data_IF_407940319716
#
_entry.id   IF_407940319716
#
_cell.length_a   1.000
_cell.length_b   1.000
_cell.length_c   1.000
_cell.angle_alpha   90.00
_cell.angle_beta   90.00
_cell.angle_gamma   90.00
#
_symmetry.space_group_name_H-M   'P 1'
#
loop_
_entity.id
_entity.type
_entity.pdbx_description
1 polymer ?
#
# COMPACT_ATOMS: atom_id res chain seq x y z
N UNK A 1 -20.67 -46.47 -49.30
CA UNK A 1 -19.91 -45.95 -48.00
C UNK A 1 -19.56 -44.13 -47.75
N UNK A 2 -20.38 -43.65 -47.10
CA UNK A 2 -20.06 -42.03 -46.96
C UNK A 2 -19.70 -42.07 -45.66
N UNK A 3 -18.69 -41.77 -45.61
CA UNK A 3 -17.85 -41.40 -44.14
C UNK A 3 -18.46 -40.01 -43.78
N UNK A 4 -19.27 -39.67 -42.68
CA UNK A 4 -19.70 -38.52 -41.83
C UNK A 4 -18.49 -38.48 -40.50
N UNK A 5 -17.32 -37.21 -40.87
CA UNK A 5 -16.65 -36.79 -39.78
C UNK A 5 -17.42 -36.22 -39.20
N UNK A 6 -17.66 -36.63 -37.84
CA UNK A 6 -17.98 -35.40 -37.02
C UNK A 6 -17.12 -34.86 -36.10
N UNK A 7 -17.10 -33.50 -35.92
CA UNK A 7 -15.99 -32.79 -35.45
C UNK A 7 -16.50 -31.98 -34.15
N UNK A 8 -15.99 -32.91 -33.33
CA UNK A 8 -16.39 -32.62 -31.94
C UNK A 8 -15.41 -31.20 -31.87
N UNK A 9 -16.36 -29.99 -31.96
CA UNK A 9 -15.62 -28.96 -31.16
C UNK A 9 -15.49 -28.72 -29.43
N UNK A 10 -14.61 -28.49 -29.08
CA UNK A 10 -14.34 -28.11 -27.21
C UNK A 10 -14.67 -27.01 -27.31
N UNK A 11 -15.73 -27.22 -26.61
CA UNK A 11 -15.84 -25.27 -25.65
C UNK A 11 -14.90 -25.82 -24.44
N UNK A 12 -14.21 -24.75 -24.55
CA UNK A 12 -13.33 -24.71 -23.31
C UNK A 12 -14.16 -23.89 -22.91
N UNK A 13 -14.94 -23.96 -21.60
CA UNK A 13 -15.65 -23.27 -20.35
C UNK A 13 -14.46 -22.30 -20.13
N UNK A 14 -14.45 -21.05 -20.12
CA UNK A 14 -14.02 -20.00 -19.26
C UNK A 14 -14.16 -20.37 -18.29
N UNK A 15 -13.48 -20.95 -17.21
CA UNK A 15 -13.60 -21.15 -15.80
C UNK A 15 -13.77 -19.18 -15.56
N UNK A 16 -14.53 -18.29 -14.88
CA UNK A 16 -13.85 -17.57 -14.03
C UNK A 16 -12.35 -18.02 -13.08
N UNK A 17 -11.76 -17.19 -13.90
CA UNK A 17 -10.15 -17.33 -12.86
C UNK A 17 -10.53 -16.58 -11.72
N UNK A 18 -10.27 -17.16 -10.12
CA UNK A 18 -10.77 -17.13 -8.71
C UNK A 18 -9.42 -16.54 -9.10
N UNK A 19 -8.99 -15.04 -8.72
CA UNK A 19 -8.38 -14.37 -8.25
C UNK A 19 -8.17 -14.52 -6.75
N UNK A 20 -7.00 -15.48 -6.86
CA UNK A 20 -6.01 -15.73 -5.73
C UNK A 20 -5.52 -14.91 -4.91
N UNK A 21 -5.43 -15.03 -4.02
CA UNK A 21 -4.53 -13.55 -3.28
C UNK A 21 -3.32 -13.27 -3.85
N UNK A 22 -2.09 -12.64 -3.06
CA UNK A 22 -1.04 -11.47 -3.58
C UNK A 22 -0.64 -12.49 -5.18
N UNK A 23 -0.11 -12.03 -5.46
CA UNK A 23 0.14 -12.71 -7.21
C UNK A 23 1.54 -11.82 -7.31
N UNK A 24 2.74 -11.81 -7.21
CA UNK A 24 3.98 -11.07 -7.27
C UNK A 24 4.22 -10.67 -8.90
N UNK A 25 3.33 -11.77 -9.90
CA UNK A 25 3.55 -11.22 -11.07
C UNK A 25 2.39 -10.70 -11.81
N UNK A 26 1.48 -10.64 -11.27
CA UNK A 26 0.24 -9.53 -11.41
C UNK A 26 0.46 -7.94 -11.21
N UNK A 27 -0.15 -6.91 -12.13
CA UNK A 27 -0.08 -5.59 -11.79
C UNK A 27 -1.47 -5.23 -11.78
N UNK A 28 -2.44 -6.61 -11.62
CA UNK A 28 -3.81 -6.11 -11.24
C UNK A 28 -4.12 -6.27 -10.06
N UNK A 29 -3.14 -6.67 -8.50
CA UNK A 29 -3.61 -7.10 -6.98
C UNK A 29 -4.35 -5.91 -6.28
N UNK A 30 -5.42 -6.10 -5.75
CA UNK A 30 -6.23 -5.05 -5.27
C UNK A 30 -5.74 -5.68 -3.65
N UNK A 31 -5.05 -4.90 -2.78
CA UNK A 31 -5.45 -4.58 -1.39
C UNK A 31 -6.39 -3.41 -0.92
N UNK A 32 -6.80 -3.81 0.57
CA UNK A 32 -7.96 -3.12 1.14
C UNK A 32 -7.66 -3.28 2.45
N UNK A 33 -8.10 -2.35 3.16
CA UNK A 33 -7.53 -2.20 4.35
C UNK A 33 -8.68 -2.76 5.29
N UNK A 34 -8.82 -3.53 6.14
CA UNK A 34 -10.33 -3.58 7.06
C UNK A 34 -9.88 -3.29 8.55
N UNK A 35 -10.86 -2.93 9.26
CA UNK A 35 -10.70 -3.06 10.65
C UNK A 35 -11.08 -1.78 11.43
N UNK A 36 -10.49 -0.71 10.78
CA UNK A 36 -11.05 0.84 11.45
C UNK A 36 -11.87 1.30 11.53
N UNK A 37 -13.22 0.90 10.38
CA UNK A 37 -14.24 1.43 10.28
C UNK A 37 -14.17 2.61 9.89
N UNK A 38 -13.46 3.28 8.92
CA UNK A 38 -12.82 4.32 8.60
C UNK A 38 -14.22 5.69 8.47
N UNK A 39 -15.45 4.89 7.85
CA UNK A 39 -16.69 5.77 7.65
C UNK A 39 -17.28 5.78 8.89
N UNK A 40 -17.10 5.70 10.00
CA UNK A 40 -17.46 5.97 10.94
C UNK A 40 -18.79 5.78 11.23
N UNK A 41 -19.51 4.85 10.66
CA UNK A 41 -20.95 4.67 10.90
C UNK A 41 -21.34 3.30 11.34
N UNK A 42 -22.27 2.26 11.99
CA UNK A 42 -22.34 1.44 12.76
C UNK A 42 -22.26 0.39 11.93
N UNK A 43 -22.81 0.66 10.78
CA UNK A 43 -23.09 -0.34 9.69
C UNK A 43 -22.28 -0.54 8.61
N UNK A 44 -21.35 0.42 8.73
CA UNK A 44 -20.41 0.70 7.23
C UNK A 44 -19.43 -0.22 7.54
N UNK A 45 -19.00 -0.90 8.55
CA UNK A 45 -18.43 -1.95 8.70
C UNK A 45 -18.98 -3.02 8.87
N UNK A 46 -18.71 -4.25 7.51
CA UNK A 46 -19.53 -5.40 8.14
C UNK A 46 -18.35 -6.81 8.61
N UNK A 47 -18.43 -8.33 9.15
CA UNK A 47 -17.52 -8.76 9.46
C UNK A 47 -16.85 -9.17 7.89
N UNK A 48 -15.40 -9.80 8.18
CA UNK A 48 -13.87 -9.55 7.50
C UNK A 48 -14.76 -10.83 6.55
N UNK A 49 -15.21 -11.93 6.53
CA UNK A 49 -15.99 -12.94 5.58
C UNK A 49 -16.95 -12.44 4.76
N UNK A 50 -17.76 -11.35 5.07
CA UNK A 50 -18.52 -10.55 3.90
C UNK A 50 -17.42 -10.07 2.58
N UNK A 51 -16.60 -9.24 2.79
CA UNK A 51 -15.85 -8.69 1.92
C UNK A 51 -15.11 -10.14 1.22
N UNK A 52 -14.57 -11.01 1.95
CA UNK A 52 -13.50 -12.18 1.49
C UNK A 52 -14.02 -12.55 0.17
N UNK A 53 -15.76 -12.22 0.24
CA UNK A 53 -16.53 -12.97 -0.69
C UNK A 53 -16.57 -12.04 -2.37
N UNK A 54 -15.90 -11.17 -2.05
CA UNK A 54 -15.72 -10.44 -3.39
C UNK A 54 -14.11 -10.91 -3.96
N UNK A 55 -14.66 -11.20 -5.23
CA UNK A 55 -13.65 -12.19 -6.09
C UNK A 55 -12.45 -10.95 -6.90
N UNK A 56 -12.70 -9.66 -6.71
CA UNK A 56 -11.64 -8.67 -7.23
C UNK A 56 -10.90 -7.99 -6.29
N UNK A 57 -11.32 -8.58 -4.65
CA UNK A 57 -10.33 -8.39 -3.68
C UNK A 57 -9.30 -9.44 -3.37
N UNK A 58 -8.02 -9.21 -3.41
CA UNK A 58 -6.70 -10.16 -3.30
C UNK A 58 -6.26 -10.26 -1.57
N UNK A 59 -5.92 -9.06 -1.53
CA UNK A 59 -5.57 -9.18 -0.38
C UNK A 59 -6.00 -8.13 0.76
N UNK A 60 -6.29 -8.67 2.16
CA UNK A 60 -7.02 -7.88 3.33
C UNK A 60 -5.80 -7.60 4.60
N UNK A 61 -5.49 -6.62 4.54
CA UNK A 61 -4.88 -6.15 5.95
C UNK A 61 -5.88 -5.51 6.59
N UNK A 62 -5.53 -6.89 8.01
CA UNK A 62 -6.79 -6.23 9.62
C UNK A 62 -6.04 -5.09 9.62
N UNK A 63 -6.40 -4.15 9.92
CA UNK A 63 -6.13 -3.17 10.99
C UNK A 63 -6.45 -3.04 12.12
N UNK A 64 -6.30 -2.99 13.65
CA UNK A 64 -4.85 -3.27 13.85
C UNK A 64 -4.58 -4.00 15.16
N UNK A 65 -3.05 -4.01 15.37
CA UNK A 65 -2.54 -4.26 16.52
C UNK A 65 -1.66 -3.01 16.47
N UNK A 66 -2.43 -1.83 17.20
CA UNK A 66 -2.12 -0.09 17.30
C UNK A 66 -1.01 0.07 18.43
N UNK A 67 -0.74 -1.15 19.66
CA UNK A 67 0.58 -1.25 20.40
C UNK A 67 0.82 -2.80 20.41
N UNK A 68 2.25 -2.98 20.52
CA UNK A 68 3.11 -4.44 20.28
C UNK A 68 3.65 -4.48 21.50
N UNK A 69 4.00 -3.78 22.34
CA UNK A 69 4.80 -3.75 24.28
C UNK A 69 4.50 -2.73 24.88
N UNK A 70 3.64 -2.54 25.57
CA UNK A 70 2.07 -3.43 26.05
C UNK A 70 1.38 -3.75 24.49
N UNK A 71 0.98 -4.92 24.32
CA UNK A 71 -0.24 -5.54 23.56
C UNK A 71 -1.61 -4.22 23.68
N UNK A 72 -1.62 -3.98 22.07
CA UNK A 72 -2.89 -3.11 22.02
C UNK A 72 -3.85 -3.33 20.85
N UNK A 73 -5.29 -4.13 20.56
CA UNK A 73 -5.80 -4.38 19.28
C UNK A 73 -7.08 -3.38 19.54
N UNK A 74 -7.18 -3.20 17.87
CA UNK A 74 -8.26 -2.10 17.69
C UNK A 74 -8.84 -2.74 16.93
N UNK A 75 -10.15 -3.20 16.79
CA UNK A 75 -11.03 -3.46 15.16
C UNK A 75 -12.42 -2.98 15.26
N UNK A 76 -12.05 -1.39 15.78
CA UNK A 76 -13.51 -0.56 15.50
C UNK A 76 -14.72 -1.22 16.35
N UNK A 77 -15.77 -1.23 15.38
CA UNK A 77 -17.06 -2.13 15.42
C UNK A 77 -16.90 -3.48 15.54
N UNK A 78 -15.79 -3.78 14.86
CA UNK A 78 -15.98 -5.54 14.93
C UNK A 78 -14.96 -6.05 15.88
N UNK A 79 -14.44 -5.19 16.89
CA UNK A 79 -14.20 -5.49 18.47
C UNK A 79 -15.61 -5.43 19.22
N UNK A 80 -16.61 -4.92 19.27
CA UNK A 80 -17.63 -5.50 20.32
C UNK A 80 -18.40 -6.65 19.78
N UNK A 81 -18.00 -7.93 18.69
CA UNK A 81 -18.24 -9.05 19.08
C UNK A 81 -16.57 -9.54 19.78
N UNK A 82 -16.17 -9.36 19.95
CA UNK A 82 -14.44 -9.73 20.85
C UNK A 82 -14.70 -9.28 22.54
N UNK A 83 -13.98 -10.08 23.20
CA UNK A 83 -13.41 -9.79 24.64
C UNK A 83 -12.12 -9.71 24.99
N UNK A 84 -12.07 -9.07 25.73
CA UNK A 84 -10.58 -8.68 26.30
C UNK A 84 -9.99 -9.72 27.05
N UNK A 85 -8.55 -10.07 26.86
CA UNK A 85 -7.94 -11.59 27.78
C UNK A 85 -7.70 -10.83 28.98
N UNK A 86 -7.87 -11.38 29.89
CA UNK A 86 -7.63 -11.36 31.58
C UNK A 86 -6.84 -10.40 32.32
N UNK A 87 -5.59 -10.75 31.49
CA UNK A 87 -4.30 -10.44 32.58
C UNK A 87 -4.31 -8.46 31.14
N UNK A 88 -4.98 -8.29 29.84
CA UNK A 88 -4.34 -7.42 28.84
C UNK A 88 -5.62 -6.41 28.47
N UNK A 89 -6.76 -5.49 29.59
CA UNK A 89 -8.00 -5.28 28.93
C UNK A 89 -7.70 -4.54 27.19
N UNK A 90 -6.87 -4.35 26.53
CA UNK A 90 -6.35 -3.95 25.22
C UNK A 90 -6.10 -4.92 25.00
N UNK A 91 -5.84 -5.70 24.83
CA UNK A 91 -5.48 -7.33 23.75
C UNK A 91 -7.12 -8.16 24.10
N UNK A 92 -8.02 -7.95 22.40
CA UNK A 92 -8.85 -8.41 22.20
C UNK A 92 -8.89 -9.83 21.71
N UNK A 93 -9.46 -11.15 22.35
CA UNK A 93 -9.49 -12.22 21.77
C UNK A 93 -11.27 -12.12 21.01
N UNK A 94 -11.11 -12.67 19.82
CA UNK A 94 -11.78 -12.06 19.06
C UNK A 94 -12.03 -13.46 17.68
N UNK A 95 -12.83 -14.43 18.50
CA UNK A 95 -13.76 -15.48 17.83
C UNK A 95 -14.13 -15.20 16.28
N UNK A 96 -14.87 -14.22 16.47
CA UNK A 96 -15.66 -14.10 14.80
C UNK A 96 -14.30 -13.70 13.91
N UNK A 97 -13.79 -12.98 13.60
CA UNK A 97 -11.99 -12.13 12.81
C UNK A 97 -11.27 -13.50 12.99
N UNK A 98 -11.07 -14.87 13.90
CA UNK A 98 -10.71 -16.43 13.70
C UNK A 98 -11.41 -17.13 12.64
N UNK A 99 -12.66 -17.15 13.13
CA UNK A 99 -13.63 -17.73 11.74
C UNK A 99 -13.38 -17.15 10.49
N UNK A 100 -13.65 -15.91 10.35
CA UNK A 100 -13.72 -15.41 9.22
C UNK A 100 -12.26 -15.30 8.50
N UNK A 101 -10.79 -15.44 9.22
CA UNK A 101 -10.07 -15.68 8.46
C UNK A 101 -9.69 -16.63 8.07
N UNK A 102 -9.88 -17.80 8.85
CA UNK A 102 -10.27 -19.00 7.98
C UNK A 102 -10.95 -18.99 7.01
N UNK A 103 -12.32 -18.39 7.25
CA UNK A 103 -13.20 -18.63 5.64
C UNK A 103 -12.31 -18.00 4.71
N UNK A 104 -11.69 -16.23 4.36
CA UNK A 104 -11.47 -15.90 4.07
C UNK A 104 -10.14 -16.81 3.08
N UNK A 105 -9.48 -17.11 4.11
CA UNK A 105 -8.13 -18.35 3.54
C UNK A 105 -8.29 -19.64 2.50
N UNK A 106 -9.56 -20.12 3.07
CA UNK A 106 -9.84 -21.28 2.58
C UNK A 106 -10.96 -21.51 2.02
N UNK A 107 -11.91 -20.80 2.20
CA UNK A 107 -12.80 -20.39 0.80
C UNK A 107 -12.33 -19.65 -0.48
N UNK A 108 -12.36 -18.21 -0.44
CA UNK A 108 -11.88 -17.45 -1.10
C UNK A 108 -10.09 -17.10 -1.53
N UNK A 109 -9.19 -17.84 -1.32
CA UNK A 109 -8.30 -18.25 -1.46
C UNK A 109 -7.17 -16.96 -1.35
N UNK A 110 -7.84 -15.81 0.12
CA UNK A 110 -7.39 -14.57 0.15
C UNK A 110 -6.25 -14.38 0.66
N UNK A 111 -5.38 -13.40 0.82
CA UNK A 111 -4.26 -13.19 1.67
C UNK A 111 -4.67 -12.18 3.10
N UNK A 112 -4.31 -12.89 4.01
CA UNK A 112 -4.94 -11.81 5.10
C UNK A 112 -3.72 -11.49 6.09
N UNK A 113 -3.72 -10.21 6.23
CA UNK A 113 -2.15 -10.04 6.69
C UNK A 113 -2.95 -9.41 8.14
N UNK A 114 -2.15 -9.66 9.49
CA UNK A 114 -2.34 -8.62 10.67
C UNK A 114 -1.19 -7.20 10.17
N UNK A 115 -2.13 -6.45 10.55
CA UNK A 115 -1.24 -5.15 10.42
C UNK A 115 -1.21 -3.93 11.63
N UNK A 116 -0.01 -3.95 12.23
CA UNK A 116 1.01 -3.24 12.82
C UNK A 116 0.93 -1.65 12.91
N UNK A 117 0.94 -1.16 13.79
CA UNK A 117 0.25 0.33 13.94
C UNK A 117 -0.33 1.09 14.02
N UNK A 118 -0.81 1.90 12.42
CA UNK A 118 -1.71 2.53 12.06
C UNK A 118 -1.61 4.40 12.51
N UNK A 119 -2.30 5.24 12.61
CA UNK A 119 -2.30 6.43 12.83
C UNK A 119 -2.33 6.47 14.47
N UNK A 120 -2.76 5.47 15.55
CA UNK A 120 -2.92 5.76 16.61
C UNK A 120 -1.85 5.53 17.26
N UNK A 121 -0.90 4.37 16.85
CA UNK A 121 0.00 4.23 17.69
C UNK A 121 0.95 5.52 17.89
N UNK A 122 1.60 4.87 19.63
CA UNK A 122 1.90 6.03 20.33
C UNK A 122 3.35 5.30 20.93
N UNK A 123 3.96 4.18 20.66
CA UNK A 123 4.71 3.61 21.96
C UNK A 123 6.61 3.55 21.45
N UNK A 124 6.31 4.30 20.52
CA UNK A 124 7.61 4.46 19.95
C UNK A 124 8.72 3.32 19.99
N UNK A 125 8.50 2.73 19.91
CA UNK A 125 9.55 1.39 19.51
C UNK A 125 10.26 0.91 20.83
N UNK A 126 11.32 0.41 20.55
CA UNK A 126 12.17 -0.69 21.74
C UNK A 126 13.14 -0.40 21.97
N UNK A 127 13.15 0.00 23.15
CA UNK A 127 14.52 0.13 24.59
C UNK A 127 15.38 -0.72 24.15
N UNK A 128 15.75 -1.33 23.32
CA UNK A 128 16.90 -2.32 22.55
C UNK A 128 17.05 -3.36 21.33
N UNK A 129 17.54 -3.73 20.55
CA UNK A 129 17.35 -4.54 19.64
C UNK A 129 16.89 -5.84 20.11
N UNK A 130 17.65 -6.26 21.44
CA UNK A 130 17.14 -7.63 22.15
C UNK A 130 15.51 -7.52 22.69
N UNK A 131 14.93 -6.33 22.80
CA UNK A 131 13.84 -6.20 23.31
C UNK A 131 12.57 -6.05 22.00
N UNK A 132 13.41 -5.27 20.64
CA UNK A 132 12.67 -5.78 19.52
C UNK A 132 12.36 -6.63 19.48
N UNK A 133 13.49 -7.60 18.97
CA UNK A 133 13.55 -9.66 18.55
C UNK A 133 12.82 -9.94 19.78
N UNK A 134 12.28 -9.74 20.98
CA UNK A 134 12.11 -10.55 21.82
C UNK A 134 10.02 -9.90 21.56
N UNK A 135 9.90 -8.65 21.37
CA UNK A 135 8.63 -8.72 20.78
C UNK A 135 8.38 -9.23 19.20
N UNK A 136 9.46 -8.87 18.13
CA UNK A 136 8.94 -9.82 16.86
C UNK A 136 8.38 -10.82 17.14
N UNK A 137 9.34 -12.17 17.74
CA UNK A 137 8.72 -13.14 18.23
C UNK A 137 7.58 -13.09 19.92
N UNK A 138 6.78 -12.74 20.16
CA UNK A 138 5.69 -12.19 20.68
C UNK A 138 4.60 -12.02 19.45
N UNK A 139 4.71 -11.26 18.38
CA UNK A 139 3.66 -10.85 17.59
C UNK A 139 3.59 -12.31 17.14
N UNK A 140 4.89 -12.37 16.82
CA UNK A 140 4.60 -14.07 15.54
C UNK A 140 4.00 -15.06 16.54
N UNK A 141 4.30 -14.77 17.46
CA UNK A 141 3.39 -16.40 18.47
C UNK A 141 2.12 -15.81 18.96
N UNK A 142 1.60 -14.94 18.66
CA UNK A 142 0.19 -13.85 18.55
C UNK A 142 -0.50 -14.57 17.38
N UNK A 143 0.32 -14.37 15.85
CA UNK A 143 -0.53 -14.11 14.93
C UNK A 143 -0.07 -15.58 13.54
N UNK A 144 0.94 -16.03 13.68
CA UNK A 144 1.69 -16.92 13.17
C UNK A 144 1.18 -18.72 13.34
N UNK A 145 2.11 -18.90 13.19
CA UNK A 145 1.63 -20.99 13.44
C UNK A 145 2.00 -20.88 15.11
N UNK A 146 0.49 -21.86 15.47
CA UNK A 146 0.48 -21.98 17.38
C UNK A 146 1.68 -22.64 17.15
N UNK A 147 2.32 -22.06 18.49
CA UNK A 147 3.58 -22.78 19.08
C UNK A 147 2.81 -23.47 20.59
N UNK A 148 2.72 -24.21 20.85
CA UNK A 148 2.33 -24.65 21.81
C UNK A 148 3.16 -24.72 23.24
N UNK A 149 4.38 -24.16 23.13
CA UNK A 149 5.36 -23.77 24.02
C UNK A 149 5.37 -22.75 24.16
N UNK A 150 4.26 -21.64 23.58
CA UNK A 150 4.22 -20.47 24.15
C UNK A 150 2.96 -19.98 25.03
N UNK A 151 3.05 -19.17 25.70
CA UNK A 151 1.83 -18.66 26.44
C UNK A 151 1.43 -17.36 25.95
N UNK A 152 1.36 -16.99 24.78
CA UNK A 152 0.86 -15.26 24.48
C UNK A 152 -0.86 -15.51 24.61
N UNK A 153 -1.34 -14.02 24.58
CA UNK A 153 -2.56 -14.64 24.44
C UNK A 153 -2.70 -14.30 22.86
N UNK A 154 -3.56 -14.94 22.19
CA UNK A 154 -3.61 -15.55 20.59
C UNK A 154 -5.23 -14.30 20.06
N UNK A 155 -5.22 -12.87 19.91
CA UNK A 155 -6.20 -12.62 19.28
C UNK A 155 -7.41 -13.42 18.26
N UNK A 156 -6.99 -14.25 17.60
CA UNK A 156 -7.04 -14.65 16.65
C UNK A 156 -7.17 -16.22 16.73
N UNK A 157 -7.28 -16.34 18.01
CA UNK A 157 -7.30 -18.07 18.85
C UNK A 157 -6.17 -18.35 17.43
N UNK A 158 -6.75 -20.00 17.41
CA UNK A 158 -6.01 -20.86 16.04
C UNK A 158 -5.60 -20.07 14.82
N UNK A 159 -6.26 -19.31 14.53
CA UNK A 159 -6.08 -19.16 13.08
C UNK A 159 -4.97 -18.09 12.92
N UNK A 160 -4.38 -18.38 11.97
CA UNK A 160 -2.79 -17.77 11.44
C UNK A 160 -3.06 -16.84 10.25
N UNK A 161 -2.37 -16.33 10.24
CA UNK A 161 -2.38 -15.06 9.15
C UNK A 161 -1.52 -15.69 8.30
N UNK A 162 -1.69 -14.89 7.03
CA UNK A 162 -0.70 -15.15 5.45
C UNK A 162 0.52 -14.47 5.99
N UNK A 163 0.88 -13.20 7.22
CA UNK A 163 1.86 -12.18 6.79
C UNK A 163 1.28 -11.01 7.66
N UNK A 164 2.21 -10.50 8.21
CA UNK A 164 2.41 -9.03 8.51
C UNK A 164 2.69 -7.88 8.09
N UNK A 165 1.76 -6.87 8.05
CA UNK A 165 1.90 -5.83 7.72
C UNK A 165 2.62 -4.53 8.46
N UNK A 166 3.58 -3.59 8.42
CA UNK A 166 3.94 -2.34 9.00
C UNK A 166 3.08 -1.35 8.30
N UNK A 167 2.28 -0.83 9.33
CA UNK A 167 1.84 0.79 8.99
C UNK A 167 1.96 1.44 10.06
N UNK A 168 3.56 1.75 10.08
CA UNK A 168 3.73 2.79 10.95
C UNK A 168 3.99 4.22 10.93
N UNK A 169 3.32 5.08 11.22
CA UNK A 169 2.72 6.31 10.96
C UNK A 169 4.20 7.45 11.78
N UNK A 170 4.56 6.85 13.11
CA UNK A 170 5.39 7.66 13.65
C UNK A 170 6.73 6.71 13.76
N UNK A 171 7.86 7.40 14.23
CA UNK A 171 8.75 6.63 14.34
C UNK A 171 8.83 5.34 15.49
N UNK A 172 9.65 4.50 15.12
CA UNK A 172 10.23 3.13 15.97
C UNK A 172 10.92 2.81 16.27
N UNK A 173 11.78 2.95 17.42
CA UNK A 173 13.37 3.00 17.84
C UNK A 173 13.30 1.67 17.72
N UNK A 174 14.39 0.47 17.02
CA UNK A 174 14.60 -0.44 16.66
C UNK A 174 13.76 -1.25 15.64
N UNK A 175 13.28 -0.67 14.64
CA UNK A 175 12.42 -1.19 13.89
C UNK A 175 13.30 -2.11 13.06
N UNK A 176 14.50 -1.70 12.78
CA UNK A 176 15.16 -2.53 11.81
C UNK A 176 15.36 -4.28 12.61
N UNK A 177 15.62 -4.15 13.72
CA UNK A 177 15.78 -5.18 14.82
C UNK A 177 14.54 -6.52 14.93
N UNK A 178 13.56 -5.44 15.06
CA UNK A 178 12.07 -5.90 15.17
C UNK A 178 12.00 -6.63 14.12
N UNK A 179 11.90 -5.63 12.65
CA UNK A 179 11.65 -6.33 11.47
C UNK A 179 12.02 -7.84 10.90
N UNK A 180 13.79 -7.53 10.99
CA UNK A 180 14.57 -8.75 10.67
C UNK A 180 14.30 -9.89 11.41
N UNK A 181 14.05 -9.90 12.27
CA UNK A 181 13.56 -10.90 13.40
C UNK A 181 12.60 -11.67 12.81
N UNK A 182 11.10 -10.97 12.62
CA UNK A 182 9.97 -11.41 12.14
C UNK A 182 10.12 -11.82 10.53
N UNK A 183 10.88 -11.21 9.68
CA UNK A 183 10.99 -11.98 8.38
C UNK A 183 11.74 -13.06 8.87
N UNK A 184 12.86 -13.43 9.79
CA UNK A 184 13.29 -14.44 10.33
C UNK A 184 12.41 -15.70 10.54
N UNK A 185 11.62 -15.57 11.06
CA UNK A 185 11.03 -16.39 12.12
C UNK A 185 10.04 -16.89 11.03
N UNK A 186 9.14 -15.79 10.38
CA UNK A 186 8.11 -16.08 8.95
C UNK A 186 8.83 -16.99 7.76
N UNK A 187 10.15 -17.07 7.59
CA UNK A 187 11.48 -17.95 6.60
C UNK A 187 11.25 -19.49 7.27
N UNK A 188 11.58 -19.79 8.60
CA UNK A 188 11.91 -20.58 9.31
C UNK A 188 10.47 -21.45 9.09
N UNK A 189 9.31 -20.88 9.45
CA UNK A 189 8.11 -21.30 9.44
C UNK A 189 7.17 -21.63 8.13
N UNK A 190 7.46 -21.27 7.29
CA UNK A 190 7.53 -21.06 5.84
C UNK A 190 7.13 -22.69 5.14
N UNK A 191 8.21 -23.44 5.34
CA UNK A 191 8.74 -25.24 5.23
C UNK A 191 7.85 -25.69 6.20
N UNK A 192 7.80 -25.82 7.53
CA UNK A 192 6.54 -26.76 8.12
C UNK A 192 5.10 -25.87 7.97
N UNK A 193 5.17 -24.99 8.10
CA UNK A 193 3.24 -24.54 7.46
C UNK A 193 2.99 -24.75 6.35
N UNK A 194 3.93 -25.16 5.10
CA UNK A 194 3.60 -25.65 3.83
C UNK A 194 3.28 -24.23 3.11
N UNK A 195 3.62 -23.34 3.70
CA UNK A 195 3.30 -21.90 2.90
C UNK A 195 3.84 -20.58 3.46
N UNK A 196 4.14 -19.85 1.97
CA UNK A 196 4.26 -18.79 2.32
C UNK A 196 4.15 -17.83 2.92
N UNK A 197 4.75 -16.67 4.08
CA UNK A 197 4.47 -16.15 4.69
C UNK A 197 5.06 -14.33 4.13
N UNK A 198 4.18 -13.58 4.28
CA UNK A 198 4.26 -12.32 3.14
C UNK A 198 4.44 -10.91 4.14
N UNK A 199 5.51 -10.46 4.14
CA UNK A 199 6.11 -9.15 5.03
C UNK A 199 5.58 -7.93 4.13
N UNK A 200 4.97 -7.44 4.50
CA UNK A 200 4.26 -5.61 3.69
C UNK A 200 5.14 -4.50 4.12
N UNK A 201 4.99 -3.58 3.73
CA UNK A 201 4.57 -2.00 5.05
C UNK A 201 4.06 -1.32 4.34
N UNK A 202 3.48 -0.05 4.27
CA UNK A 202 2.96 1.23 3.95
C UNK A 202 3.20 2.26 4.62
N UNK A 203 4.41 2.30 3.76
CA UNK A 203 5.18 3.67 4.05
C UNK A 203 4.57 5.25 3.68
N UNK A 204 4.00 6.56 4.01
CA UNK A 204 3.81 7.42 3.00
C UNK A 204 4.21 7.98 1.93
N UNK A 205 3.77 8.40 1.09
CA UNK A 205 4.51 8.56 -0.29
C UNK A 205 5.84 9.91 -0.44
N UNK A 206 6.05 10.29 0.70
CA UNK A 206 7.49 11.16 0.77
C UNK A 206 8.49 10.04 0.94
N UNK A 207 9.45 10.23 0.39
CA UNK A 207 10.56 9.32 -0.10
C UNK A 207 11.89 10.16 0.72
N UNK A 208 12.77 9.61 1.98
CA UNK A 208 12.16 8.75 2.36
C UNK A 208 11.13 9.04 3.47
N UNK A 209 10.29 7.42 3.71
CA UNK A 209 9.06 7.40 4.73
C UNK A 209 10.16 7.57 6.15
N UNK A 210 9.45 8.11 6.88
CA UNK A 210 10.05 8.60 8.14
C UNK A 210 9.79 7.28 9.72
N UNK A 211 8.81 6.64 9.31
CA UNK A 211 8.20 6.00 10.23
C UNK A 211 9.51 4.29 9.82
N UNK A 212 8.70 3.91 8.43
CA UNK A 212 9.47 2.59 8.42
C UNK A 212 10.47 2.35 7.88
N UNK A 213 11.24 3.44 7.43
CA UNK A 213 12.37 3.65 6.86
C UNK A 213 13.87 2.67 7.40
N UNK A 214 13.69 2.95 8.39
CA UNK A 214 14.68 1.96 9.20
C UNK A 214 14.46 0.41 8.72
N UNK A 215 13.46 0.45 8.52
CA UNK A 215 13.60 -1.45 7.98
C UNK A 215 13.30 -1.29 6.63
N UNK A 216 12.55 -0.72 5.73
CA UNK A 216 12.87 -0.45 4.12
C UNK A 216 14.42 -0.50 3.26
N UNK A 217 14.86 0.31 4.31
CA UNK A 217 16.22 0.65 3.85
C UNK A 217 17.74 0.40 4.57
N UNK A 218 17.22 -1.34 5.73
CA UNK A 218 17.67 -1.93 6.55
C UNK A 218 18.15 -2.99 5.19
N UNK A 219 18.15 -4.30 6.56
CA UNK A 219 18.73 -5.51 5.24
C UNK A 219 17.34 -6.62 5.44
N UNK A 220 16.25 -5.94 5.34
CA UNK A 220 14.89 -6.52 5.71
C UNK A 220 14.35 -6.75 4.45
N UNK A 221 13.89 -7.72 4.11
CA UNK A 221 13.55 -8.47 2.74
C UNK A 221 11.49 -8.04 2.69
N UNK A 222 11.18 -6.88 2.26
CA UNK A 222 9.65 -6.98 1.69
C UNK A 222 9.33 -7.63 0.51
N UNK A 223 8.00 -8.32 0.81
CA UNK A 223 7.29 -9.20 -0.46
C UNK A 223 6.75 -8.20 -1.38
N UNK A 224 5.89 -7.25 -0.42
CA UNK A 224 5.40 -5.79 -1.14
C UNK A 224 4.79 -4.69 -0.46
N UNK A 225 5.26 -3.38 -1.16
CA UNK A 225 5.13 -2.43 -0.12
C UNK A 225 3.71 -1.61 -0.86
N UNK A 226 2.68 -0.73 0.10
CA UNK A 226 1.71 -0.55 -0.55
C UNK A 226 1.49 1.26 0.29
N UNK A 227 2.40 1.89 -0.90
CA UNK A 227 2.28 3.04 -0.52
C UNK A 227 1.39 3.90 -0.23
N UNK A 228 0.84 4.78 0.39
CA UNK A 228 0.22 5.73 0.75
C UNK A 228 0.03 6.93 -0.05
N UNK A 229 -0.70 7.10 -1.12
CA UNK A 229 -0.63 8.28 -2.30
C UNK A 229 -1.60 9.06 -1.83
N UNK A 230 -1.99 9.34 -0.76
CA UNK A 230 -2.66 10.33 -0.06
C UNK A 230 -2.10 11.12 1.15
N UNK A 231 -2.96 12.50 1.95
CA UNK A 231 -2.47 13.24 2.30
C UNK A 231 -1.52 13.66 2.08
N UNK A 232 -0.34 13.48 1.61
CA UNK A 232 0.79 14.11 1.28
C UNK A 232 0.89 14.64 -0.35
N UNK A 233 1.43 15.87 -0.42
CA UNK A 233 1.67 16.72 -1.39
C UNK A 233 1.90 15.51 -2.83
N UNK A 234 2.57 14.58 -2.55
CA UNK A 234 2.92 13.58 -3.94
C UNK A 234 1.65 12.81 -4.29
N UNK A 235 1.04 12.88 -3.30
CA UNK A 235 -0.36 11.60 -3.50
C UNK A 235 -0.79 11.70 -5.10
N UNK A 236 -1.56 10.88 -5.43
CA UNK A 236 -2.18 10.86 -6.84
C UNK A 236 -3.11 12.21 -7.13
N UNK A 237 -3.47 13.17 -6.42
CA UNK A 237 -4.13 13.96 -6.58
C UNK A 237 -3.54 15.13 -7.08
N UNK A 238 -1.56 15.29 -7.11
CA UNK A 238 -0.82 15.81 -7.96
C UNK A 238 0.03 15.24 -8.82
N UNK A 239 -1.14 14.10 -9.54
CA UNK A 239 -0.72 13.89 -10.72
C UNK A 239 -1.02 14.56 -11.69
N UNK A 240 -0.21 15.01 -12.64
CA UNK A 240 -0.81 15.96 -13.90
C UNK A 240 -1.05 14.67 -15.18
N UNK A 241 -2.32 14.68 -15.68
CA UNK A 241 -2.56 14.08 -16.92
C UNK A 241 -1.58 14.69 -18.40
N UNK A 242 -0.79 13.52 -18.72
CA UNK A 242 -0.22 14.25 -20.05
C UNK A 242 1.24 14.66 -19.90
N UNK A 243 1.54 14.89 -18.62
CA UNK A 243 3.19 15.41 -18.61
C UNK A 243 4.02 14.14 -18.27
N UNK A 244 5.13 14.12 -18.63
CA UNK A 244 6.06 12.88 -19.55
C UNK A 244 6.89 12.81 -17.58
N UNK A 245 7.14 14.41 -17.48
CA UNK A 245 7.61 14.15 -15.89
C UNK A 245 6.58 14.63 -14.82
N UNK A 246 6.50 13.94 -13.92
CA UNK A 246 6.18 14.94 -12.77
C UNK A 246 6.62 15.32 -11.73
N UNK A 247 6.42 16.76 -11.34
CA UNK A 247 6.80 17.57 -10.65
C UNK A 247 6.71 16.74 -8.94
N UNK A 248 5.48 16.49 -8.18
CA UNK A 248 5.60 15.96 -7.03
C UNK A 248 4.65 14.58 -6.84
N UNK A 249 3.88 13.85 -7.96
CA UNK A 249 3.78 12.55 -7.81
C UNK A 249 4.73 11.63 -8.08
N UNK A 250 5.29 10.95 -7.22
CA UNK A 250 6.83 10.52 -7.38
C UNK A 250 6.65 9.07 -6.96
N UNK A 251 5.95 8.24 -8.37
CA UNK A 251 5.86 6.75 -8.03
C UNK A 251 7.73 6.05 -9.03
N UNK A 252 8.23 7.11 -9.76
CA UNK A 252 9.39 7.15 -10.20
C UNK A 252 10.26 7.10 -9.05
N UNK A 253 10.55 7.59 -8.12
CA UNK A 253 11.05 7.64 -6.92
C UNK A 253 10.98 6.34 -6.20
N UNK A 254 9.95 5.76 -5.91
CA UNK A 254 9.74 4.36 -5.21
C UNK A 254 9.94 3.21 -5.82
N UNK A 255 9.74 3.33 -7.40
CA UNK A 255 10.48 2.26 -7.82
C UNK A 255 11.70 2.24 -8.68
N UNK A 256 12.56 3.29 -8.21
CA UNK A 256 14.30 3.62 -7.93
C UNK A 256 14.20 2.30 -6.91
N UNK A 257 14.17 3.16 -5.45
CA UNK A 257 14.10 2.49 -4.06
C UNK A 257 14.03 0.78 -4.52
N UNK A 258 12.81 0.47 -5.36
CA UNK A 258 12.54 -1.10 -5.36
C UNK A 258 13.79 -1.83 -6.00
N UNK A 259 14.14 -1.03 -7.03
CA UNK A 259 15.79 -1.83 -8.12
C UNK A 259 16.73 -1.56 -7.54
N UNK A 260 17.18 -0.31 -6.75
CA UNK A 260 18.58 -0.06 -6.12
C UNK A 260 18.82 0.39 -4.83
N UNK A 261 18.20 -0.05 -3.79
CA UNK A 261 17.87 -0.43 -2.12
C UNK A 261 17.45 -1.25 -2.13
N UNK A 262 15.90 -1.48 -2.21
CA UNK A 262 15.50 -2.66 -1.06
C UNK A 262 15.98 -3.64 -1.14
N UNK A 263 16.37 -4.89 0.06
CA UNK A 263 16.89 -6.02 0.24
C UNK A 263 16.31 -7.00 -0.77
N UNK A 264 14.53 -7.17 -1.25
CA UNK A 264 14.49 -7.61 -1.89
C UNK A 264 14.36 -7.11 -3.88
N UNK A 265 15.01 -7.74 -4.27
CA UNK A 265 15.42 -7.02 -5.79
C UNK A 265 13.93 -7.31 -6.84
N UNK A 266 13.12 -7.71 -6.32
CA UNK A 266 11.81 -8.52 -6.91
C UNK A 266 10.45 -7.88 -5.54
N UNK A 267 10.91 -6.94 -5.01
CA UNK A 267 9.60 -6.17 -4.32
C UNK A 267 8.76 -5.51 -5.10
N UNK A 268 7.85 -5.94 -4.76
CA UNK A 268 6.28 -5.07 -5.41
C UNK A 268 5.57 -4.06 -4.90
N UNK A 269 4.89 -3.09 -5.84
CA UNK A 269 4.71 -1.70 -4.92
C UNK A 269 3.11 -1.53 -5.46
N UNK A 270 2.17 -1.76 -4.30
CA UNK A 270 1.01 -1.23 -5.04
C UNK A 270 0.60 -0.04 -4.52
N UNK A 271 -0.15 0.71 -5.41
CA UNK A 271 -0.59 2.37 -5.72
C UNK A 271 -1.39 2.45 -4.41
N UNK A 272 -1.67 2.80 -3.28
CA UNK A 272 -2.40 3.38 -2.01
C UNK A 272 -3.45 4.56 -2.14
N UNK A 273 -4.61 4.37 -2.41
CA UNK A 273 -5.63 5.35 -2.97
C UNK A 273 -6.57 5.60 -1.78
N UNK A 274 -7.33 6.99 -1.89
CA UNK A 274 -8.24 6.85 -0.62
C UNK A 274 -9.73 6.27 -1.36
N UNK A 275 -10.37 5.41 -0.88
CA UNK A 275 -11.21 4.70 -1.18
C UNK A 275 -12.62 5.74 -1.72
N UNK A 276 -12.69 6.75 -0.72
CA UNK A 276 -14.07 7.55 -0.29
C UNK A 276 -12.94 9.06 -0.51
N UNK A 277 -14.07 10.02 -0.30
CA UNK A 277 -13.64 11.50 0.03
C UNK A 277 -13.57 11.53 1.99
N UNK A 278 -14.29 10.88 2.40
CA UNK A 278 -14.13 10.36 3.79
C UNK A 278 -12.85 9.87 4.59
N UNK A 279 -12.31 8.77 3.30
CA UNK A 279 -11.45 8.37 4.01
C UNK A 279 -9.85 8.93 4.13
N UNK A 280 -9.67 9.81 3.04
CA UNK A 280 -8.28 10.53 3.36
C UNK A 280 -8.42 11.67 2.68
N UNK A 281 -7.55 12.83 2.25
CA UNK A 281 -7.33 13.48 1.59
C UNK A 281 -6.43 13.04 0.39
N UNK A 282 -6.78 14.08 -0.67
CA UNK A 282 -6.43 13.23 -2.04
C UNK A 282 -6.68 12.51 -2.41
N UNK A 283 -8.48 11.74 -2.04
CA UNK A 283 -8.92 11.15 -2.99
C UNK A 283 -9.36 11.53 -4.29
N UNK A 284 -9.23 10.63 -5.45
CA UNK A 284 -9.62 11.27 -6.77
C UNK A 284 -10.32 9.76 -7.83
N UNK A 285 -11.25 10.24 -8.61
CA UNK A 285 -11.93 9.37 -9.10
C UNK A 285 -12.00 9.90 -10.71
N UNK A 286 -13.03 8.64 -11.69
CA UNK A 286 -12.77 9.56 -13.21
C UNK A 286 -11.66 8.83 -13.75
N UNK A 287 -11.41 10.53 -15.01
CA UNK A 287 -10.35 10.44 -15.51
C UNK A 287 -9.27 10.50 -14.74
N UNK A 288 -9.06 11.09 -13.42
CA UNK A 288 -7.82 11.23 -13.15
C UNK A 288 -7.42 10.17 -12.43
N UNK A 289 -8.33 9.30 -12.14
CA UNK A 289 -7.78 8.21 -11.29
C UNK A 289 -7.21 7.26 -12.72
N UNK A 290 -8.02 6.86 -13.87
CA UNK A 290 -7.59 6.09 -14.94
C UNK A 290 -6.65 6.82 -15.53
N UNK A 291 -6.35 7.95 -15.98
CA UNK A 291 -4.90 8.35 -16.45
C UNK A 291 -3.63 8.19 -15.21
N UNK A 292 -3.63 8.79 -13.78
CA UNK A 292 -2.74 7.99 -12.94
C UNK A 292 -2.40 6.58 -12.79
N UNK A 293 -3.49 5.54 -12.72
CA UNK A 293 -2.96 4.28 -12.88
C UNK A 293 -2.51 3.52 -14.19
N UNK A 294 -3.14 4.37 -15.47
CA UNK A 294 -2.25 3.99 -16.63
C UNK A 294 -0.87 4.66 -16.61
N UNK A 295 -0.30 5.83 -16.51
CA UNK A 295 1.05 6.13 -15.99
C UNK A 295 1.93 5.30 -15.65
N UNK A 296 1.23 4.70 -14.19
CA UNK A 296 2.02 4.30 -12.81
C UNK A 296 2.11 2.83 -13.19
N UNK A 297 1.68 1.67 -14.33
CA UNK A 297 1.69 0.72 -15.33
C UNK A 297 3.10 0.73 -16.30
N UNK A 298 3.52 2.45 -16.01
CA UNK A 298 4.72 1.44 -17.07
C UNK A 298 6.08 1.50 -15.96
N UNK A 299 5.82 1.31 -14.65
CA UNK A 299 7.18 0.90 -13.60
C UNK A 299 7.16 -0.49 -13.28
N UNK A 300 8.35 -0.77 -13.17
CA UNK A 300 8.19 -2.10 -13.67
C UNK A 300 8.22 -3.12 -12.07
N UNK A 301 8.23 -2.33 -11.42
CA UNK A 301 7.56 -2.50 -9.61
C UNK A 301 6.20 -2.42 -9.41
N UNK A 302 5.24 -1.81 -10.35
CA UNK A 302 3.78 -1.70 -10.31
C UNK A 302 3.13 -2.87 -10.27
N UNK A 303 2.48 -2.94 -9.30
CA UNK A 303 1.95 -4.58 -8.97
C UNK A 303 -0.23 -4.27 -8.90
N UNK A 304 -0.64 -2.98 -8.67
CA UNK A 304 -1.86 -2.86 -8.15
C UNK A 304 -2.03 -1.63 -7.07
N UNK A 305 -3.19 -1.88 -6.17
CA UNK A 305 -3.69 -0.97 -6.10
C UNK A 305 -4.15 -1.31 -4.64
N UNK A 306 -3.70 -0.15 -3.50
CA UNK A 306 -3.88 0.14 -2.01
C UNK A 306 -5.12 0.61 -1.86
N UNK A 307 -6.21 0.04 -1.34
CA UNK A 307 -6.87 1.12 -0.88
C UNK A 307 -7.79 1.01 0.57
N UNK A 308 -7.68 2.46 1.32
CA UNK A 308 -8.05 2.80 2.40
C UNK A 308 -9.54 3.30 2.38
N UNK A 309 -10.56 2.62 3.25
CA UNK A 309 -10.55 1.71 3.85
C UNK A 309 -11.81 0.65 3.35
N UNK A 310 -12.21 -0.57 3.59
CA UNK A 310 -13.63 -1.30 3.57
C UNK A 310 -15.12 -0.71 3.50
N UNK A 311 -14.93 0.22 4.74
CA UNK A 311 -16.03 0.75 5.18
C UNK A 311 -16.01 1.79 4.13
N UNK A 312 -15.26 2.14 4.01
CA UNK A 312 -14.79 3.55 2.82
C UNK A 312 -15.71 3.57 1.21
N UNK A 313 -14.92 2.17 0.90
CA UNK A 313 -15.34 1.61 -0.13
C UNK A 313 -16.05 1.16 -0.75
N UNK A 314 -17.26 0.88 0.16
CA UNK A 314 -18.29 -0.36 0.47
C UNK A 314 -19.48 0.96 0.36
N UNK A 315 -19.37 2.36 0.66
CA UNK A 315 -20.39 3.42 0.67
C UNK A 315 -20.00 4.23 -0.84
N UNK A 316 -18.72 3.93 -1.61
CA UNK A 316 -18.40 4.64 -2.83
C UNK A 316 -19.02 3.24 -3.85
N UNK A 317 -19.74 3.23 -4.63
CA UNK A 317 -20.71 2.46 -5.15
C UNK A 317 -19.89 2.91 -6.88
N UNK A 318 -19.37 1.81 -7.33
CA UNK A 318 -19.00 1.95 -8.48
C UNK A 318 -17.25 1.91 -8.62
N UNK A 319 -16.86 2.34 -7.49
CA UNK A 319 -15.78 3.05 -7.05
C UNK A 319 -14.57 1.72 -7.57
N UNK A 320 -15.06 0.84 -6.83
CA UNK A 320 -14.00 -0.63 -7.07
C UNK A 320 -13.89 -1.34 -8.46
N UNK A 321 -15.58 -1.05 -9.31
CA UNK A 321 -15.48 -1.34 -10.55
C UNK A 321 -14.43 -0.50 -11.78
N UNK A 322 -14.61 0.76 -11.15
CA UNK A 322 -13.74 1.42 -11.95
C UNK A 322 -12.39 1.08 -11.52
N UNK A 323 -11.94 0.90 -10.47
CA UNK A 323 -10.26 0.61 -10.38
C UNK A 323 -9.69 -1.08 -10.72
N UNK A 324 -11.01 -1.76 -11.05
CA UNK A 324 -10.87 -3.02 -12.06
C UNK A 324 -10.68 -2.96 -13.34
N UNK A 325 -11.63 -1.93 -13.96
CA UNK A 325 -11.14 -1.24 -15.14
C UNK A 325 -10.00 -0.62 -15.49
N UNK A 326 -10.05 -0.15 -14.48
CA UNK A 326 -8.32 0.78 -15.04
C UNK A 326 -7.09 -0.03 -14.66
N UNK A 327 -7.26 -0.97 -13.87
CA UNK A 327 -6.48 -1.89 -14.03
C UNK A 327 -6.23 -3.07 -14.92
N UNK A 328 -7.50 -3.39 -16.12
CA UNK A 328 -7.30 -4.30 -16.56
C UNK A 328 -7.08 -3.60 -17.86
N UNK A 329 -7.53 -2.38 -18.57
CA UNK A 329 -7.26 -1.67 -19.56
C UNK A 329 -5.57 -1.36 -19.65
N UNK A 330 -5.53 -1.77 -21.29
CA UNK A 330 -4.08 -1.72 -21.64
C UNK A 330 -3.64 -0.23 -21.69
N UNK A 331 -2.11 -0.23 -21.39
CA UNK A 331 -1.73 1.22 -21.39
C UNK A 331 -1.93 1.85 -22.95
N UNK A 332 -3.06 2.41 -23.30
CA UNK A 332 -2.68 3.67 -24.01
C UNK A 332 -2.59 4.63 -23.55
N UNK A 333 -1.89 5.27 -23.83
CA UNK A 333 -1.47 6.86 -23.53
C UNK A 333 -2.65 7.77 -24.40
N UNK A 334 -3.41 8.88 -23.43
CA UNK A 334 -4.36 9.14 -23.75
C UNK A 334 -3.96 9.89 -25.10
N UNK A 335 -4.89 10.03 -26.11
CA UNK A 335 -4.67 11.01 -27.48
C UNK A 335 -4.54 12.69 -26.80
N UNK A 336 -3.82 13.83 -27.21
CA UNK A 336 -3.56 14.77 -27.25
C UNK A 336 -4.77 15.53 -27.31
N UNK A 337 -5.76 16.29 -26.27
CA UNK A 337 -6.98 16.74 -26.63
C UNK A 337 -7.00 17.98 -28.08
N UNK A 338 -6.78 17.38 -28.99
CA UNK A 338 -7.47 18.19 -30.00
C UNK A 338 -8.34 19.45 -29.93
N UNK A 339 -7.90 20.48 -29.73
CA UNK A 339 -9.22 21.73 -29.31
C UNK A 339 -8.94 22.22 -30.58
N UNK A 340 -10.60 22.51 -31.59
CA UNK A 340 -10.18 23.06 -32.64
C UNK A 340 -10.35 24.75 -32.65
N UNK A 341 -9.60 24.93 -33.30
CA UNK A 341 -9.42 26.59 -33.53
C UNK A 341 -10.73 27.47 -33.20
N UNK A 342 -10.78 28.91 -33.25
CA UNK A 342 -11.66 29.75 -32.76
C UNK A 342 -10.81 31.10 -32.59
N UNK A 343 -11.29 32.01 -33.60
CA UNK A 343 -10.19 33.18 -34.43
C UNK A 343 -9.77 34.42 -33.48
N UNK A 344 -8.99 34.96 -34.08
CA UNK A 344 -8.22 36.16 -33.12
C UNK A 344 -9.29 37.64 -32.81
N UNK A 345 -8.56 38.34 -32.59
CA UNK A 345 -8.36 39.51 -33.11
C UNK A 345 -7.14 40.36 -32.52
N UNK A 346 -6.31 41.17 -33.04
CA UNK A 346 -5.12 41.63 -33.54
C UNK A 346 -4.89 42.46 -32.43
N UNK A 347 -4.18 42.75 -31.23
CA UNK A 347 -2.92 44.08 -31.29
C UNK A 347 -1.53 43.68 -31.51
N UNK A 348 -0.37 44.49 -31.74
CA UNK A 348 0.67 44.33 -32.35
C UNK A 348 1.55 44.84 -31.79
N UNK A 349 2.68 44.28 -31.96
CA UNK A 349 4.26 44.44 -31.53
C UNK A 349 4.72 44.32 -30.63
N UNK A 350 5.97 43.77 -30.22
CA UNK A 350 7.13 43.81 -29.41
C UNK A 350 8.04 42.97 -29.31
N UNK A 351 8.96 42.49 -29.84
CA UNK A 351 10.46 42.35 -29.45
C UNK A 351 10.88 40.46 -29.10
N UNK A 352 11.74 40.37 -29.92
CA UNK A 352 12.65 38.90 -29.51
C UNK A 352 13.58 38.96 -28.68
N UNK A 353 13.65 38.13 -28.18
CA UNK A 353 14.71 37.69 -26.78
C UNK A 353 14.74 36.23 -26.05
N UNK A 354 15.67 35.39 -26.40
CA UNK A 354 15.19 34.09 -25.87
C UNK A 354 15.56 34.06 -24.43
N UNK A 355 15.62 33.07 -24.04
CA UNK A 355 15.21 32.29 -22.25
C UNK A 355 16.30 32.95 -21.42
N UNK A 356 16.15 34.15 -20.82
CA UNK A 356 17.16 34.08 -19.52
C UNK A 356 15.93 33.39 -18.50
N UNK A 357 16.92 32.14 -17.66
CA UNK A 357 16.29 32.04 -16.42
C UNK A 357 16.36 32.82 -15.36
N UNK A 358 15.47 32.50 -13.68
CA UNK A 358 15.41 33.49 -13.38
C UNK A 358 14.31 33.38 -12.12
N UNK A 359 14.62 31.90 -11.18
CA UNK A 359 13.44 31.99 -10.41
C UNK A 359 13.78 31.14 -9.20
N UNK A 360 13.53 31.58 -8.00
CA UNK A 360 14.09 30.80 -6.97
C UNK A 360 13.14 29.57 -6.30
N UNK A 361 13.34 28.79 -6.28
CA UNK A 361 12.98 27.45 -5.92
C UNK A 361 12.04 27.00 -4.78
N UNK A 362 10.92 26.95 -4.36
CA UNK A 362 9.88 26.78 -3.23
C UNK A 362 10.97 26.25 -2.13
N UNK A 363 10.27 26.48 -0.56
CA UNK A 363 10.38 24.79 0.53
C UNK A 363 10.38 23.61 -0.80
N UNK A 364 11.17 22.62 -0.41
CA UNK A 364 10.81 21.32 -1.09
C UNK A 364 11.35 20.76 -2.40
N UNK A 365 11.61 22.10 -3.10
CA UNK A 365 11.27 22.18 -4.69
C UNK A 365 12.83 21.49 -4.76
N UNK A 366 13.27 20.78 -6.05
CA UNK A 366 14.46 20.51 -6.47
C UNK A 366 15.51 21.72 -6.88
N UNK A 367 16.45 21.85 -6.54
CA UNK A 367 17.20 22.78 -6.22
C UNK A 367 19.02 22.59 -7.05
N UNK A 368 18.90 21.15 -6.91
CA UNK A 368 20.05 19.97 -7.86
C UNK A 368 20.19 18.73 -7.91
N UNK A 369 21.19 18.22 -8.07
CA UNK A 369 21.09 16.90 -8.44
C UNK A 369 22.01 16.58 -9.93
N UNK A 370 22.63 15.40 -10.26
CA UNK A 370 23.05 15.44 -11.40
C UNK A 370 22.21 15.20 -12.58
N UNK A 371 22.02 15.88 -14.06
CA UNK A 371 21.21 16.22 -14.69
C UNK A 371 19.85 17.13 -14.60
N UNK A 372 19.88 17.75 -13.19
CA UNK A 372 19.56 19.12 -13.26
C UNK A 372 19.92 20.16 -14.22
N UNK A 373 18.78 21.12 -14.52
CA UNK A 373 19.20 22.02 -15.54
C UNK A 373 18.05 22.86 -14.84
N UNK A 374 17.36 23.34 -14.15
CA UNK A 374 16.60 23.97 -13.46
C UNK A 374 17.17 24.94 -12.92
N UNK A 375 16.54 26.02 -12.07
CA UNK A 375 17.14 26.89 -10.86
C UNK A 375 18.10 26.57 -9.61
N UNK A 376 19.24 26.65 -9.08
CA UNK A 376 19.52 26.50 -8.01
C UNK A 376 19.57 27.19 -6.67
N UNK A 377 18.90 28.19 -6.75
CA UNK A 377 18.58 29.20 -5.67
C UNK A 377 17.16 28.97 -4.88
N UNK A 378 17.30 28.68 -3.92
CA UNK A 378 16.19 28.79 -2.82
C UNK A 378 15.85 29.93 -2.33
N UNK A 379 14.51 29.72 -2.63
CA UNK A 379 14.05 30.96 -1.79
C UNK A 379 14.11 31.05 -0.26
N UNK A 380 14.39 32.78 0.51
CA UNK A 380 14.94 32.62 2.13
C UNK A 380 13.03 31.93 2.72
N UNK A 381 13.79 31.25 4.04
CA UNK A 381 15.25 31.06 4.41
C UNK A 381 15.93 29.30 4.32
N UNK A 382 14.98 29.18 3.06
CA UNK A 382 15.90 27.75 2.82
C UNK A 382 16.85 27.65 2.21
N UNK A 383 17.79 26.63 2.55
CA UNK A 383 18.82 26.20 1.75
C UNK A 383 18.75 24.78 0.92
N UNK A 384 19.44 24.63 -0.44
CA UNK A 384 19.52 23.79 -1.02
C UNK A 384 20.24 22.52 -0.25
N UNK A 385 19.75 21.77 -0.06
CA UNK A 385 20.22 20.38 1.18
C UNK A 385 20.17 19.09 -0.23
N UNK A 386 21.55 18.49 -0.45
CA UNK A 386 21.51 17.31 -1.20
C UNK A 386 21.32 16.06 -0.35
N UNK A 387 20.38 15.57 -1.05
CA UNK A 387 19.51 14.19 -0.09
C UNK A 387 19.91 13.08 -0.85
N UNK A 388 20.40 13.06 -2.83
CA UNK A 388 21.20 12.10 -3.01
C UNK A 388 22.24 12.70 -4.25
N UNK A 389 23.03 11.80 -5.07
CA UNK A 389 23.72 12.26 -6.54
C UNK A 389 22.43 12.40 -7.82
N UNK A 390 21.14 12.21 -7.40
CA UNK A 390 20.24 12.76 -8.43
C UNK A 390 19.59 13.99 -7.72
N UNK A 391 19.68 14.26 -6.82
CA UNK A 391 17.94 15.27 -5.91
C UNK A 391 18.92 15.74 -4.84
N UNK A 392 18.89 17.26 -5.12
CA UNK A 392 19.39 18.14 -3.90
C UNK A 392 17.63 18.59 -3.85
N UNK A 393 17.10 19.35 -2.69
CA UNK A 393 16.04 19.65 -2.18
C UNK A 393 16.10 21.36 -1.15
N UNK A 394 14.86 22.67 -1.89
CA UNK A 394 15.52 23.45 -0.47
C UNK A 394 14.42 23.23 1.00
N UNK A 395 15.27 23.46 1.61
CA UNK A 395 14.87 22.63 3.12
C UNK A 395 15.27 24.27 4.08
#
# INVERSE_FOLDING_TARGET
MVQSRAYLGALLAALPSVRAGFNASSTQNIAVYWGQNSANQETSQQRLSTYCANAEIDIIPIGFMNGISPVITNFANAGNNCTAFPDNANALNCPQIEEDITTCQKTYGKTILISLGGGSYTQGGFSSASAATSAAQAVWNMFGPVNPNSNVDRPFGSAVVDGVDFDFESGVNNLEAFATELRSLMDASAASAGRKFYLSAAPQCVYPDYADNPALNGSVSFDFIMIQYYNNGCGVSSYVPGATTQWNYNFDVWDNWAHTVSKNPNVRILLGIAANTGAASGYVSGTQLSAVISFTKQYSSFAGIMMWDMSQLYLNSGFLDQVVSDLAASGSTPPPTSSSGGSKPTSTSGGSTGPTGGGSVPQWGQCGGQGYTGPTQCQAPYTCVASSVWWSSCQ
#
